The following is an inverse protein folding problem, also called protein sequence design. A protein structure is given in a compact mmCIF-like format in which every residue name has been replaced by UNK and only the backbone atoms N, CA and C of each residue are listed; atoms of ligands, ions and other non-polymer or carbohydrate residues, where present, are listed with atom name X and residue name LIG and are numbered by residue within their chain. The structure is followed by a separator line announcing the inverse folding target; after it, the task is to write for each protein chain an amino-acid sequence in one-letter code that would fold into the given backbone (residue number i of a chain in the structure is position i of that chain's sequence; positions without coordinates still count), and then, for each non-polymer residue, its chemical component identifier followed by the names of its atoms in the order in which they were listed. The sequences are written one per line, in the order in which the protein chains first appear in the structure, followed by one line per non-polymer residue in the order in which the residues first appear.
data_IF_879659040452
#
_entry.id   IF_879659040452
#
_cell.length_a   1.000
_cell.length_b   1.000
_cell.length_c   1.000
_cell.angle_alpha   90.00
_cell.angle_beta   90.00
_cell.angle_gamma   90.00
#
_symmetry.space_group_name_H-M   'P 1'
#
loop_
_entity.id
_entity.type
_entity.pdbx_description
1 polymer ?
#
# COMPACT_ATOMS: atom_id res chain seq x y z
N UNK A 1 12.83 7.03 -18.36
CA UNK A 1 11.57 8.15 -18.37
C UNK A 1 10.52 8.32 -17.24
N UNK A 2 10.43 9.17 -16.59
CA UNK A 2 9.18 9.49 -15.65
C UNK A 2 7.79 9.02 -16.28
N UNK A 3 7.16 8.11 -15.65
CA UNK A 3 5.66 7.78 -16.13
C UNK A 3 4.80 8.86 -17.26
N UNK A 4 5.25 9.65 -16.07
CA UNK A 4 4.12 10.96 -16.51
C UNK A 4 4.24 11.59 -18.31
N UNK A 5 5.46 11.20 -18.65
CA UNK A 5 5.96 11.30 -20.09
C UNK A 5 5.57 11.03 -21.53
N UNK A 6 5.42 9.62 -20.99
CA UNK A 6 4.31 8.54 -21.98
C UNK A 6 3.43 9.39 -23.01
N UNK A 7 4.31 9.37 -24.02
CA UNK A 7 2.96 9.40 -24.94
C UNK A 7 1.99 8.40 -25.21
N UNK A 8 -0.06 8.84 -25.57
CA UNK A 8 -0.77 8.43 -26.04
C UNK A 8 -0.28 6.70 -26.80
N UNK A 9 0.67 6.81 -27.37
CA UNK A 9 0.86 5.69 -27.99
C UNK A 9 1.92 4.65 -27.45
N UNK A 10 2.45 5.38 -26.26
CA UNK A 10 3.46 4.50 -26.01
C UNK A 10 3.03 4.18 -24.77
N UNK A 11 1.84 4.75 -24.11
CA UNK A 11 1.08 4.39 -23.03
C UNK A 11 -0.01 2.72 -23.69
N UNK A 12 -0.39 2.85 -25.06
CA UNK A 12 -1.33 1.81 -25.55
C UNK A 12 -0.53 0.62 -25.62
N UNK A 13 1.23 0.75 -25.99
CA UNK A 13 1.74 -0.24 -26.67
C UNK A 13 2.50 -0.93 -24.99
N UNK A 14 2.43 0.15 -23.90
CA UNK A 14 2.85 -0.82 -22.10
C UNK A 14 1.51 -2.02 -21.90
N UNK A 15 0.36 -1.04 -22.23
CA UNK A 15 -0.85 -2.43 -22.07
C UNK A 15 -0.86 -3.54 -23.14
N UNK A 16 -0.40 -2.96 -24.08
CA UNK A 16 -0.58 -4.20 -25.29
C UNK A 16 0.79 -5.77 -24.69
N UNK A 17 1.87 -5.38 -23.99
CA UNK A 17 2.47 -6.26 -23.35
C UNK A 17 1.52 -6.98 -22.31
N UNK A 18 0.39 -6.63 -21.67
CA UNK A 18 -0.28 -7.36 -20.77
C UNK A 18 -1.76 -7.52 -21.29
N UNK A 19 -2.31 -7.19 -22.00
CA UNK A 19 -3.96 -6.96 -22.73
C UNK A 19 -3.54 -6.98 -24.08
N UNK A 20 -4.76 -8.59 -24.54
CA UNK A 20 -5.08 -8.73 -26.33
C UNK A 20 -6.39 -7.96 -26.48
N UNK A 21 -5.76 -7.19 -27.65
CA UNK A 21 -6.97 -6.69 -28.29
C UNK A 21 -7.60 -5.40 -27.82
N UNK A 22 -8.30 -4.73 -27.81
CA UNK A 22 -9.25 -4.03 -26.97
C UNK A 22 -9.06 -2.60 -27.32
N UNK A 23 -8.25 -2.47 -28.45
CA UNK A 23 -7.42 -1.19 -29.00
C UNK A 23 -8.24 -0.11 -28.82
N UNK A 24 -9.26 0.09 -28.74
CA UNK A 24 -10.33 1.20 -28.30
C UNK A 24 -10.42 2.11 -26.84
N UNK A 25 -10.60 0.94 -26.01
CA UNK A 25 -10.24 1.02 -24.88
C UNK A 25 -9.27 1.21 -24.35
N UNK A 26 -7.59 0.88 -24.91
CA UNK A 26 -6.31 1.05 -24.43
C UNK A 26 -6.11 2.39 -25.24
N UNK A 27 -6.78 3.01 -25.80
CA UNK A 27 -6.69 4.12 -26.26
C UNK A 27 -7.50 5.44 -25.61
N UNK A 28 -8.95 5.05 -25.12
CA UNK A 28 -9.61 5.94 -24.22
C UNK A 28 -8.88 5.78 -22.73
N UNK A 29 -8.25 5.04 -22.36
CA UNK A 29 -7.84 5.19 -21.68
C UNK A 29 -6.23 5.89 -21.59
N UNK A 30 -5.59 5.84 -22.76
CA UNK A 30 -4.35 6.59 -22.46
C UNK A 30 -4.73 8.12 -22.98
N UNK A 31 -5.44 8.48 -23.72
CA UNK A 31 -5.71 9.66 -23.72
C UNK A 31 -5.81 10.08 -22.35
N UNK A 32 -7.00 10.20 -21.47
CA UNK A 32 -7.69 10.26 -20.04
C UNK A 32 -6.04 10.41 -19.37
N UNK A 33 -5.43 9.83 -19.36
CA UNK A 33 -4.20 9.51 -18.54
C UNK A 33 -3.14 10.52 -19.23
N UNK A 34 -2.97 11.14 -20.22
CA UNK A 34 -2.27 11.73 -20.64
C UNK A 34 -2.81 13.33 -20.62
N UNK A 35 -4.02 13.45 -20.84
CA UNK A 35 -4.81 14.45 -20.29
C UNK A 35 -4.43 15.30 -19.02
N UNK A 36 -4.67 13.88 -18.25
CA UNK A 36 -4.14 14.70 -16.13
C UNK A 36 -2.53 15.07 -16.65
N UNK A 37 -1.58 14.58 -17.20
CA UNK A 37 -0.51 15.43 -17.61
C UNK A 37 -0.47 16.89 -18.07
N UNK A 38 -1.27 16.57 -19.07
CA UNK A 38 -1.39 18.23 -19.94
C UNK A 38 -1.84 18.96 -18.75
N UNK A 39 -3.01 18.75 -17.71
CA UNK A 39 -3.26 19.14 -16.53
C UNK A 39 -2.52 20.20 -15.81
N UNK A 40 -1.60 19.39 -15.35
CA UNK A 40 -0.71 19.51 -14.59
C UNK A 40 0.63 20.86 -15.09
N UNK A 41 0.69 20.75 -16.19
CA UNK A 41 0.91 21.80 -17.05
C UNK A 41 0.60 23.35 -17.03
N UNK A 42 -1.02 22.84 -17.47
CA UNK A 42 -1.73 24.43 -17.25
C UNK A 42 -1.21 25.46 -15.45
N UNK A 43 -1.48 26.49 -16.81
CA UNK A 43 -1.57 27.79 -15.08
C UNK A 43 -2.18 27.26 -14.34
N UNK A 44 -2.22 27.86 -12.74
CA UNK A 44 -2.63 27.22 -11.58
C UNK A 44 -4.38 27.48 -11.75
N UNK A 45 -4.61 28.91 -12.60
CA UNK A 45 -5.99 28.98 -12.42
C UNK A 45 -6.90 28.11 -13.48
N UNK A 46 -6.48 28.02 -14.37
CA UNK A 46 -6.55 26.71 -15.59
C UNK A 46 -7.18 25.14 -14.80
N UNK A 47 -6.17 25.05 -14.35
CA UNK A 47 -5.46 23.54 -13.87
C UNK A 47 -7.11 23.32 -13.11
N UNK A 48 -7.26 24.13 -12.28
CA UNK A 48 -8.82 23.62 -10.86
C UNK A 48 -9.71 23.49 -12.12
N UNK A 49 -9.93 24.33 -13.22
CA UNK A 49 -10.88 24.09 -13.95
C UNK A 49 -11.27 22.96 -14.63
N UNK A 50 -9.73 22.21 -15.41
CA UNK A 50 -10.40 20.78 -15.91
C UNK A 50 -10.04 20.14 -15.14
N UNK A 51 -11.54 19.26 -15.33
CA UNK A 51 -12.06 18.39 -14.53
C UNK A 51 -11.64 16.89 -14.79
N UNK A 52 -11.02 15.57 -14.58
CA UNK A 52 -11.05 14.58 -15.07
C UNK A 52 -12.07 14.32 -16.21
N UNK A 53 -11.42 13.60 -17.09
CA UNK A 53 -12.20 12.77 -18.27
C UNK A 53 -12.65 11.37 -17.76
N UNK A 54 -13.40 11.13 -16.92
CA UNK A 54 -13.92 9.82 -16.32
C UNK A 54 -14.35 9.04 -17.44
N UNK A 55 -14.57 7.51 -17.66
CA UNK A 55 -14.99 6.78 -18.42
C UNK A 55 -15.77 5.76 -17.76
N UNK A 56 -16.23 5.27 -18.72
CA UNK A 56 -17.53 4.52 -18.86
C UNK A 56 -17.18 3.27 -19.89
N UNK A 57 -16.78 2.06 -19.52
CA UNK A 57 -16.32 0.80 -20.10
C UNK A 57 -17.59 0.26 -19.87
N UNK A 58 -18.17 -0.56 -21.45
CA UNK A 58 -19.23 -1.35 -21.75
C UNK A 58 -18.93 -2.25 -22.52
N UNK A 59 -19.09 -3.41 -22.31
CA UNK A 59 -18.57 -4.74 -22.87
C UNK A 59 -18.97 -5.91 -21.76
N UNK A 60 -19.14 -6.96 -22.14
CA UNK A 60 -19.21 -8.91 -21.27
C UNK A 60 -18.18 -8.60 -20.62
N UNK A 61 -18.69 -9.70 -19.43
CA UNK A 61 -17.76 -10.49 -18.60
C UNK A 61 -16.38 -10.86 -19.31
N UNK A 62 -15.03 -10.76 -18.48
CA UNK A 62 -13.85 -11.10 -19.33
C UNK A 62 -13.10 -10.72 -20.04
N UNK A 63 -13.32 -9.97 -20.81
CA UNK A 63 -12.84 -9.02 -22.23
C UNK A 63 -11.71 -7.92 -21.89
N UNK A 64 -11.55 -7.73 -20.76
CA UNK A 64 -10.62 -7.12 -20.04
C UNK A 64 -10.35 -6.08 -19.18
N UNK A 65 -12.00 -5.37 -18.99
CA UNK A 65 -12.50 -4.03 -18.28
C UNK A 65 -11.08 -3.71 -17.12
N UNK A 66 -11.43 -4.67 -16.02
CA UNK A 66 -10.69 -4.45 -15.29
C UNK A 66 -8.92 -4.69 -15.37
N UNK A 67 -8.94 -5.20 -16.16
CA UNK A 67 -7.14 -5.59 -16.22
C UNK A 67 -6.50 -4.21 -17.00
N UNK A 68 -7.36 -3.49 -17.82
CA UNK A 68 -6.91 -2.25 -18.23
C UNK A 68 -6.65 -1.37 -17.29
N UNK A 69 -7.86 -0.92 -16.73
CA UNK A 69 -7.78 -0.15 -15.57
C UNK A 69 -6.59 -0.62 -14.29
N UNK A 70 -6.50 -1.76 -14.04
CA UNK A 70 -4.76 -1.94 -13.45
C UNK A 70 -4.14 -1.74 -13.66
N UNK A 71 -3.85 -2.10 -15.23
CA UNK A 71 -2.85 -2.16 -15.78
C UNK A 71 -2.13 -0.60 -15.93
N UNK A 72 -3.30 0.54 -16.03
CA UNK A 72 -3.25 1.97 -16.35
C UNK A 72 -2.95 2.67 -15.30
N UNK A 73 -2.98 1.81 -13.84
CA UNK A 73 -3.02 2.44 -12.75
C UNK A 73 -1.46 1.98 -11.77
N UNK A 74 -1.01 0.26 -12.31
CA UNK A 74 0.37 0.20 -12.16
C UNK A 74 1.73 0.64 -12.80
N UNK A 75 1.16 1.32 -14.21
CA UNK A 75 1.60 1.51 -14.96
C UNK A 75 2.29 2.87 -14.30
N UNK A 76 1.69 4.21 -14.27
CA UNK A 76 1.69 5.10 -13.52
C UNK A 76 1.66 5.46 -12.44
N UNK A 77 2.14 3.99 -11.37
CA UNK A 77 2.11 3.95 -10.06
C UNK A 77 0.85 4.70 -9.47
N UNK A 78 -0.29 4.98 -9.86
CA UNK A 78 -1.08 5.31 -9.03
C UNK A 78 -1.94 4.61 -8.32
N UNK A 79 -2.44 5.34 -6.91
CA UNK A 79 -3.29 4.15 -6.30
C UNK A 79 -4.49 4.02 -6.66
N UNK A 80 -4.67 2.88 -6.38
CA UNK A 80 -6.00 2.04 -7.44
C UNK A 80 -7.06 1.33 -6.17
N UNK A 81 -8.29 1.61 -6.39
CA UNK A 81 -8.85 0.77 -5.75
C UNK A 81 -10.47 0.45 -6.64
N UNK A 82 -10.49 -0.95 -6.68
CA UNK A 82 -11.72 -1.82 -7.29
C UNK A 82 -12.69 -1.70 -6.08
N UNK A 83 -14.25 -1.49 -6.57
CA UNK A 83 -15.42 -1.59 -6.21
C UNK A 83 -16.45 -2.12 -6.69
N UNK A 84 -17.24 -2.70 -5.96
CA UNK A 84 -18.67 -2.99 -6.95
C UNK A 84 -19.60 -1.92 -6.60
N UNK A 85 -20.41 -1.50 -7.42
CA UNK A 85 -21.60 -0.44 -7.26
C UNK A 85 -22.57 -1.09 -6.59
N UNK A 86 -22.33 -2.16 -6.48
CA UNK A 86 -23.60 -3.33 -5.80
C UNK A 86 -23.72 -3.42 -4.51
N UNK A 87 -22.36 -2.87 -3.78
CA UNK A 87 -22.27 -2.99 -2.36
C UNK A 87 -22.67 -2.17 -1.39
N UNK A 88 -23.40 -0.69 -2.38
CA UNK A 88 -23.83 0.96 -1.83
C UNK A 88 -25.43 0.59 -1.70
N UNK A 89 -25.84 -0.62 -2.35
CA UNK A 89 -27.56 -0.66 -2.23
C UNK A 89 -28.04 -1.04 -0.78
N UNK A 90 -28.99 -1.30 -0.59
CA UNK A 90 -29.39 -1.39 0.87
C UNK A 90 -29.59 -2.41 1.04
N UNK A 91 -29.57 -3.75 0.43
CA UNK A 91 -29.28 -5.29 1.06
C UNK A 91 -27.81 -5.26 1.72
N UNK A 92 -26.81 -4.21 1.04
CA UNK A 92 -25.46 -4.47 1.29
C UNK A 92 -24.81 -3.25 2.76
N UNK A 93 -25.68 -2.43 3.04
CA UNK A 93 -25.94 -1.34 3.97
C UNK A 93 -25.67 -1.39 4.93
N UNK A 94 -25.27 -2.47 5.74
CA UNK A 94 -24.61 -2.45 7.05
C UNK A 94 -23.17 -2.16 7.47
N UNK A 95 -22.87 -0.43 6.96
CA UNK A 95 -21.74 0.09 7.50
C UNK A 95 -21.23 0.37 6.48
N UNK A 96 -21.34 0.25 4.98
CA UNK A 96 -20.71 0.56 4.09
C UNK A 96 -21.28 2.18 2.94
N UNK A 97 -20.17 3.27 3.65
CA UNK A 97 -20.92 4.58 3.29
C UNK A 97 -19.68 4.90 1.47
N UNK A 98 -20.52 5.34 0.55
CA UNK A 98 -19.87 6.02 -0.62
C UNK A 98 -18.37 6.18 -0.30
N UNK A 99 -18.14 7.12 0.76
CA UNK A 99 -16.96 7.69 0.99
C UNK A 99 -16.02 6.46 1.15
N UNK A 100 -16.04 5.01 1.61
CA UNK A 100 -15.27 4.71 1.80
C UNK A 100 -14.33 4.11 0.90
N UNK A 101 -14.78 3.99 -0.64
CA UNK A 101 -13.89 4.08 -1.56
C UNK A 101 -12.72 4.95 -1.80
N UNK A 102 -12.87 6.39 -1.11
CA UNK A 102 -12.27 7.61 -1.19
C UNK A 102 -11.17 6.67 0.21
N UNK A 103 -11.81 6.64 1.57
CA UNK A 103 -10.68 6.23 2.52
C UNK A 103 -10.00 5.23 2.36
N UNK A 104 -10.15 3.87 1.51
CA UNK A 104 -10.05 2.83 0.84
C UNK A 104 -8.51 3.10 -0.27
N UNK A 105 -9.09 4.17 -0.96
CA UNK A 105 -7.57 4.63 -1.64
C UNK A 105 -6.72 5.25 -1.03
N UNK A 106 -7.30 6.18 0.04
CA UNK A 106 -5.61 6.71 0.52
C UNK A 106 -5.25 5.55 1.72
N UNK A 107 -5.74 4.61 2.22
CA UNK A 107 -5.25 3.58 3.06
C UNK A 107 -4.21 3.02 1.70
N UNK A 108 -4.14 2.38 0.61
CA UNK A 108 -3.27 2.15 -0.67
C UNK A 108 -2.40 3.20 -0.88
N UNK A 109 -2.77 4.29 -1.18
CA UNK A 109 -1.98 5.59 -1.09
C UNK A 109 -0.42 5.94 0.21
N UNK A 110 -1.22 5.77 1.26
CA UNK A 110 -0.32 5.94 2.30
C UNK A 110 0.62 4.68 2.02
N UNK A 111 -0.15 2.87 2.22
CA UNK A 111 1.04 1.84 1.84
C UNK A 111 1.87 1.54 0.82
N UNK A 112 1.78 2.53 -0.69
CA UNK A 112 2.73 2.84 -1.52
C UNK A 112 4.05 4.00 -0.96
N UNK A 113 3.40 4.94 -0.63
CA UNK A 113 4.30 5.91 -0.50
C UNK A 113 5.43 5.37 1.08
N UNK A 114 4.75 4.91 2.03
CA UNK A 114 5.02 4.27 2.80
C UNK A 114 6.91 2.90 2.65
N UNK A 115 5.85 2.06 1.24
CA UNK A 115 7.14 1.02 0.65
C UNK A 115 8.22 2.11 -0.20
N UNK A 116 7.60 3.33 -0.75
CA UNK A 116 8.88 3.89 -1.49
C UNK A 116 9.75 4.56 -0.47
N UNK A 117 9.11 4.96 0.76
CA UNK A 117 10.45 5.94 1.73
C UNK A 117 10.71 4.96 2.09
N UNK A 118 10.50 3.77 2.43
CA UNK A 118 11.27 2.55 3.20
C UNK A 118 12.57 2.05 2.58
N UNK A 119 12.55 2.12 0.69
CA UNK A 119 13.53 1.27 0.07
C UNK A 119 14.34 2.98 -0.22
N UNK A 120 14.06 4.06 0.31
CA UNK A 120 14.42 4.70 0.13
C UNK A 120 15.90 5.41 1.23
N UNK A 121 15.33 4.59 2.57
CA UNK A 121 16.34 4.48 3.66
C UNK A 121 16.75 3.76 3.85
N UNK A 122 16.64 2.49 3.19
CA UNK A 122 17.05 1.26 3.43
C UNK A 122 18.14 0.50 3.57
N UNK A 123 19.29 1.40 3.21
CA UNK A 123 20.86 1.49 3.43
C UNK A 123 21.11 2.40 4.74
N UNK A 124 20.71 2.93 5.00
CA UNK A 124 21.10 3.49 5.92
C UNK A 124 20.11 3.09 7.43
N UNK A 125 18.93 2.77 7.51
CA UNK A 125 18.45 1.59 7.97
C UNK A 125 19.23 0.01 8.68
N UNK A 126 19.68 -0.14 7.01
CA UNK A 126 20.89 -1.52 7.83
C UNK A 126 21.80 -1.26 8.08
N UNK A 127 22.43 0.25 8.11
CA UNK A 127 23.51 0.28 8.59
C UNK A 127 23.41 0.53 9.83
N UNK A 128 22.46 0.98 10.63
CA UNK A 128 22.24 1.21 11.87
C UNK A 128 21.05 0.07 12.66
N UNK A 129 20.77 -0.97 11.24
CA UNK A 129 20.41 -2.24 12.02
C UNK A 129 22.01 -3.45 13.05
N UNK A 130 22.59 -3.05 11.87
CA UNK A 130 24.48 -3.80 11.90
C UNK A 130 24.98 -3.26 13.37
N UNK A 131 24.70 -2.02 13.41
CA UNK A 131 25.60 -1.28 14.52
C UNK A 131 24.27 -1.61 16.13
N UNK A 132 23.46 -2.05 15.94
CA UNK A 132 22.81 -2.40 16.78
C UNK A 132 23.03 -3.46 17.39
N UNK A 133 23.14 -4.81 15.93
CA UNK A 133 23.57 -5.78 16.16
C UNK A 133 25.31 -6.09 16.77
N UNK A 134 25.44 -5.72 16.89
CA UNK A 134 27.30 -5.12 17.25
C UNK A 134 27.11 -4.87 18.54
N UNK A 135 26.28 -4.15 19.02
CA UNK A 135 26.20 -3.91 20.19
C UNK A 135 25.16 -4.67 21.41
N UNK A 136 24.47 -5.32 20.43
CA UNK A 136 23.93 -6.73 21.41
C UNK A 136 24.74 -7.50 21.78
N UNK A 137 25.66 -8.18 20.72
CA UNK A 137 26.60 -8.73 20.51
C UNK A 137 28.19 -8.57 21.57
N UNK A 138 28.21 -7.32 21.97
CA UNK A 138 29.16 -6.60 22.90
C UNK A 138 28.58 -6.68 23.97
N UNK A 139 27.72 -6.87 24.57
CA UNK A 139 27.04 -6.44 25.97
C UNK A 139 27.51 -7.56 26.69
N UNK A 140 28.13 -7.25 27.82
CA UNK A 140 28.29 -8.34 28.50
C UNK A 140 27.20 -9.14 28.82
N UNK A 141 27.11 -10.79 28.88
CA UNK A 141 26.14 -11.19 29.30
C UNK A 141 25.86 -11.17 30.62
N UNK A 142 24.78 -10.26 30.87
CA UNK A 142 24.52 -10.30 32.07
C UNK A 142 24.48 -11.43 33.07
N UNK A 143 25.76 -11.51 33.66
CA UNK A 143 25.87 -12.32 34.55
C UNK A 143 24.57 -12.39 35.86
N UNK A 144 24.08 -13.31 36.02
CA UNK A 144 22.15 -12.93 36.70
C UNK A 144 23.07 -12.73 38.34
N UNK A 145 23.15 -11.31 38.85
CA UNK A 145 23.30 -11.08 39.99
C UNK A 145 24.64 -12.00 40.97
N UNK A 146 25.64 -11.40 41.07
CA UNK A 146 26.44 -11.20 42.22
C UNK A 146 26.48 -10.15 42.26
N UNK A 147 25.56 -8.99 43.70
CA UNK A 147 25.27 -7.79 43.91
C UNK A 147 26.81 -7.55 44.50
N UNK A 148 27.72 -6.45 43.61
CA UNK A 148 28.60 -5.88 43.67
C UNK A 148 27.84 -4.65 44.11
N UNK A 149 27.78 -4.37 45.68
CA UNK A 149 27.99 -3.05 45.88
C UNK A 149 29.78 -2.32 45.79
N UNK A 150 29.51 -1.31 45.29
CA UNK A 150 30.88 -0.86 44.81
C UNK A 150 31.78 -1.04 46.48
N UNK A 151 33.11 -1.43 45.89
CA UNK A 151 33.58 -1.50 47.02
C UNK A 151 33.76 0.14 47.86
N UNK A 152 33.48 -0.11 49.42
CA UNK A 152 33.74 1.39 49.77
C UNK A 152 34.23 1.92 50.06
N UNK A 153 35.50 2.38 49.63
CA UNK A 153 36.34 3.30 49.25
C UNK A 153 36.27 3.98 48.01
N UNK A 154 35.49 3.55 46.96
CA UNK A 154 35.23 4.26 45.60
C UNK A 154 33.50 5.04 46.02
N UNK A 155 33.01 4.78 46.60
CA UNK A 155 31.71 5.86 47.44
C UNK A 155 32.51 6.81 48.53
N UNK A 156 33.72 6.51 49.04
CA UNK A 156 34.08 7.27 49.78
C UNK A 156 35.26 8.38 49.18
N UNK A 157 35.88 7.82 47.73
CA UNK A 157 36.36 9.07 46.94
C UNK A 157 35.70 9.54 46.71
N UNK A 158 34.43 9.78 45.67
CA UNK A 158 33.60 10.29 45.24
C UNK A 158 32.82 11.25 46.12
N UNK A 159 32.73 11.05 47.27
CA UNK A 159 32.00 11.80 48.40
C UNK A 159 33.16 12.85 48.84
N UNK A 160 33.86 12.69 48.60
CA UNK A 160 35.57 13.77 48.82
C UNK A 160 35.93 14.32 47.78
N UNK A 161 35.48 14.46 46.24
CA UNK A 161 35.59 15.30 45.57
C UNK A 161 37.24 15.22 44.78
N UNK A 162 37.55 13.70 45.16
CA UNK A 162 39.21 13.37 44.32
C UNK A 162 38.85 13.62 43.29
N UNK A 163 39.28 13.91 42.47
CA UNK A 163 39.85 13.75 40.69
C UNK A 163 40.62 12.21 40.70
N UNK A 164 40.19 11.77 39.39
CA UNK A 164 40.23 10.44 39.03
C UNK A 164 42.14 10.74 39.10
N UNK A 165 42.66 9.47 38.95
CA UNK A 165 44.44 9.55 38.91
C UNK A 165 44.93 9.04 37.64
N UNK A 166 45.83 9.60 37.37
CA UNK A 166 46.30 9.39 35.94
C UNK A 166 46.01 8.07 35.45
N UNK A 167 46.68 6.94 36.28
CA UNK A 167 46.71 5.70 35.79
C UNK A 167 44.83 5.37 35.84
N UNK A 168 43.83 5.81 36.30
CA UNK A 168 42.84 5.60 36.10
C UNK A 168 42.35 6.13 34.68
N UNK A 169 42.19 6.93 34.53
CA UNK A 169 42.12 7.76 33.01
C UNK A 169 43.13 6.84 31.40
N UNK A 170 44.56 6.52 32.07
CA UNK A 170 44.68 5.31 30.90
C UNK A 170 44.44 4.27 30.65
N UNK A 171 43.82 3.72 32.45
CA UNK A 171 42.80 1.94 31.79
C UNK A 171 41.35 2.09 31.21
N UNK A 172 40.51 3.11 31.27
CA UNK A 172 39.65 3.71 31.25
C UNK A 172 40.04 3.66 29.44
N UNK A 173 41.18 4.68 28.89
CA UNK A 173 41.61 5.06 27.57
C UNK A 173 41.50 3.63 26.76
N UNK A 174 42.40 2.77 27.57
CA UNK A 174 42.99 1.36 26.79
C UNK A 174 41.73 0.96 26.69
N UNK A 175 40.88 0.40 27.67
CA UNK A 175 39.64 -0.11 27.47
C UNK A 175 38.69 0.21 26.39
N UNK A 176 38.42 1.76 26.14
CA UNK A 176 38.18 2.04 25.56
C UNK A 176 38.15 1.98 24.27
N UNK A 177 39.66 2.12 23.71
CA UNK A 177 40.16 1.55 22.18
C UNK A 177 40.50 0.07 21.68
N UNK A 178 40.61 -0.99 22.89
CA UNK A 178 40.26 -1.99 22.73
C UNK A 178 38.83 -2.54 22.21
N UNK A 179 37.35 -1.77 23.01
CA UNK A 179 36.49 -2.22 22.07
C UNK A 179 35.86 -1.68 20.83
N UNK A 180 36.40 0.12 21.20
CA UNK A 180 36.44 0.25 19.39
C UNK A 180 37.25 -0.95 18.18
N UNK A 181 38.27 -1.42 18.53
CA UNK A 181 38.58 -2.23 17.27
C UNK A 181 37.64 -3.04 17.98
N UNK A 182 37.20 -4.15 18.41
CA UNK A 182 36.48 -5.05 18.59
C UNK A 182 34.82 -4.96 17.89
N UNK A 183 34.52 -3.69 18.34
CA UNK A 183 33.60 -3.09 17.29
C UNK A 183 33.75 -3.27 16.21
N UNK A 184 34.57 -2.65 15.29
CA UNK A 184 35.06 -2.31 14.02
C UNK A 184 34.84 -3.93 13.00
N UNK A 185 35.80 -5.00 13.89
CA UNK A 185 36.05 -6.41 13.69
C UNK A 185 34.50 -6.87 13.20
N UNK A 186 33.35 -6.81 14.20
CA UNK A 186 32.68 -7.43 13.90
C UNK A 186 31.57 -6.85 13.18
N UNK A 187 31.31 -5.64 13.19
CA UNK A 187 30.67 -5.04 11.96
C UNK A 187 31.38 -5.34 10.42
N UNK A 188 32.41 -5.77 10.25
CA UNK A 188 32.98 -5.83 8.75
C UNK A 188 32.11 -7.56 9.19
N UNK A 189 32.87 -8.60 9.97
CA UNK A 189 31.82 -9.45 10.07
C UNK A 189 30.83 -10.09 9.99
N UNK A 190 29.52 -8.98 10.32
CA UNK A 190 28.37 -9.06 10.29
C UNK A 190 28.00 -8.81 8.43
N UNK A 191 28.72 -7.71 8.22
CA UNK A 191 28.73 -7.45 6.82
C UNK A 191 29.22 -8.16 5.77
N UNK A 192 30.12 -8.87 5.76
CA UNK A 192 30.04 -10.15 5.09
C UNK A 192 29.76 -11.71 5.74
N UNK A 193 28.45 -11.60 6.19
CA UNK A 193 27.76 -12.50 6.58
C UNK A 193 28.48 -13.70 7.21
N UNK A 194 29.88 -13.19 7.92
CA UNK A 194 30.27 -14.68 8.33
C UNK A 194 29.89 -14.90 9.63
N UNK A 195 28.81 -14.01 10.05
CA UNK A 195 28.54 -14.44 11.50
C UNK A 195 26.76 -14.80 11.21
N UNK A 196 26.22 -14.85 10.30
CA UNK A 196 24.61 -15.12 9.65
C UNK A 196 24.23 -15.79 10.88
N UNK A 197 24.21 -17.50 10.97
CA UNK A 197 23.98 -18.57 11.85
C UNK A 197 23.95 -17.90 13.23
N UNK A 198 24.60 -17.24 13.68
CA UNK A 198 24.74 -16.97 15.56
C UNK A 198 23.61 -16.48 16.18
N UNK A 199 23.32 -16.68 17.09
CA UNK A 199 22.03 -16.70 17.78
C UNK A 199 22.00 -15.91 18.50
N UNK A 200 20.99 -14.65 18.49
CA UNK A 200 21.06 -13.43 19.31
C UNK A 200 19.56 -12.70 19.89
N UNK A 201 20.04 -12.57 21.13
CA UNK A 201 18.06 -12.09 21.37
C UNK A 201 17.90 -10.60 21.48
N UNK A 202 16.98 -10.12 20.51
CA UNK A 202 16.47 -9.38 19.86
C UNK A 202 15.36 -8.66 20.64
N UNK A 203 14.62 -7.61 20.95
CA UNK A 203 13.63 -7.11 21.35
C UNK A 203 12.52 -6.42 19.95
N UNK A 204 11.52 -7.25 19.86
CA UNK A 204 10.40 -7.39 18.67
C UNK A 204 9.58 -6.86 19.40
N UNK A 205 9.02 -5.50 18.54
CA UNK A 205 7.53 -5.07 18.46
C UNK A 205 6.42 -5.82 18.00
N UNK A 206 5.92 -6.28 18.78
CA UNK A 206 4.85 -6.93 18.46
C UNK A 206 3.44 -6.23 18.59
N UNK A 207 2.43 -6.34 17.74
CA UNK A 207 1.03 -6.18 17.69
C UNK A 207 0.35 -6.79 19.38
N UNK A 208 0.45 -6.48 20.33
CA UNK A 208 -0.48 -6.90 21.24
C UNK A 208 -1.86 -7.46 20.95
N UNK A 209 -2.39 -8.24 20.00
CA UNK A 209 -3.88 -8.41 19.79
C UNK A 209 -4.51 -9.45 21.33
N UNK A 210 -5.36 -8.40 22.17
CA UNK A 210 -6.26 -8.75 23.26
C UNK A 210 -6.67 -9.39 22.68
N UNK A 211 -6.65 -10.39 23.36
CA UNK A 211 -7.56 -12.07 22.88
C UNK A 211 -8.18 -11.80 24.44
N UNK A 212 -9.38 -10.78 24.31
CA UNK A 212 -10.01 -10.71 25.09
C UNK A 212 -11.44 -11.90 24.74
N UNK A 213 -11.48 -13.11 25.48
CA UNK A 213 -11.96 -13.92 25.77
C UNK A 213 -13.61 -13.54 25.47
N UNK A 214 -14.46 -12.94 24.75
CA UNK A 214 -15.88 -12.70 25.05
C UNK A 214 -16.24 -14.30 24.53
N UNK A 215 -16.33 -14.94 25.62
CA UNK A 215 -16.62 -16.21 25.81
C UNK A 215 -18.29 -16.44 26.54
N UNK A 216 -19.40 -15.70 25.16
CA UNK A 216 -20.55 -15.30 25.49
C UNK A 216 -21.22 -15.93 24.44
N UNK A 217 -22.23 -16.94 24.70
CA UNK A 217 -22.95 -18.00 23.59
C UNK A 217 -23.87 -17.48 22.57
N UNK A 218 -23.74 -16.03 22.74
CA UNK A 218 -24.50 -15.02 21.69
C UNK A 218 -23.65 -13.72 21.46
N UNK A 219 -22.30 -13.88 21.43
CA UNK A 219 -21.33 -12.63 20.86
C UNK A 219 -20.76 -12.74 19.66
N UNK A 220 -20.85 -13.95 19.13
CA UNK A 220 -20.23 -14.77 17.87
C UNK A 220 -20.44 -14.04 16.59
N UNK A 221 -21.67 -14.25 16.36
CA UNK A 221 -22.21 -13.15 15.37
C UNK A 221 -22.22 -11.80 15.00
N UNK A 222 -21.74 -11.13 15.57
CA UNK A 222 -21.97 -9.45 15.53
C UNK A 222 -20.54 -9.48 15.37
N UNK A 223 -19.26 -9.87 15.65
CA UNK A 223 -18.17 -9.77 15.43
C UNK A 223 -17.24 -10.07 14.20
N UNK A 224 -18.26 -10.38 13.04
CA UNK A 224 -17.39 -10.20 11.49
C UNK A 224 -17.19 -9.39 10.60
N UNK A 225 -16.58 -7.89 11.37
CA UNK A 225 -16.81 -6.89 10.52
C UNK A 225 -15.68 -5.69 11.05
N UNK A 226 -14.99 -5.84 11.94
CA UNK A 226 -14.01 -4.77 12.44
C UNK A 226 -13.14 -4.88 13.34
N UNK A 227 -12.09 -6.05 12.78
CA UNK A 227 -11.18 -6.66 13.67
C UNK A 227 -9.82 -4.80 13.13
N UNK A 228 -9.91 -4.54 12.21
CA UNK A 228 -9.08 -3.12 12.43
C UNK A 228 -9.96 -1.87 12.94
N UNK A 229 -11.02 -1.87 13.41
CA UNK A 229 -11.05 -0.77 14.05
C UNK A 229 -10.57 -0.83 15.81
N UNK A 230 -10.40 -2.48 16.39
CA UNK A 230 -10.26 -1.97 17.67
C UNK A 230 -8.55 -2.01 17.62
N UNK A 231 -7.79 -1.36 16.73
CA UNK A 231 -6.52 -1.03 16.97
C UNK A 231 -6.48 0.47 17.43
N UNK A 232 -7.18 -0.04 19.07
CA UNK A 232 -6.82 1.21 19.89
C UNK A 232 -5.20 2.13 19.92
N UNK A 233 -4.88 3.24 19.33
CA UNK A 233 -3.91 3.81 18.94
C UNK A 233 -2.95 4.23 20.25
N UNK A 234 -3.80 3.90 21.70
CA UNK A 234 -3.18 4.11 23.50
C UNK A 234 -3.16 2.53 23.57
N UNK A 235 -2.94 1.24 22.98
CA UNK A 235 -2.31 -0.05 23.35
C UNK A 235 -0.97 -0.08 23.54
N UNK A 236 0.10 0.21 24.82
CA UNK A 236 1.38 0.03 24.61
C UNK A 236 1.56 -0.97 23.58
N UNK A 237 2.39 -1.15 22.06
CA UNK A 237 2.92 -2.21 22.09
C UNK A 237 3.90 -3.02 22.80
N UNK A 238 3.61 -4.30 22.98
CA UNK A 238 4.73 -5.06 24.22
C UNK A 238 5.99 -5.33 23.59
N UNK A 239 6.76 -5.12 24.14
CA UNK A 239 8.26 -5.84 23.47
C UNK A 239 8.68 -6.87 23.68
N UNK A 240 8.22 -8.02 22.91
CA UNK A 240 8.52 -9.46 23.24
C UNK A 240 10.20 -9.49 22.80
N UNK A 241 11.13 -10.37 23.61
CA UNK A 241 12.78 -10.67 23.10
C UNK A 241 12.49 -12.32 22.60
N UNK A 242 12.73 -11.94 22.20
CA UNK A 242 12.89 -13.38 20.85
C UNK A 242 14.45 -13.51 20.41
N UNK A 243 14.83 -14.82 20.46
CA UNK A 243 16.08 -15.24 19.86
C UNK A 243 15.81 -15.61 18.53
N UNK A 244 16.83 -15.36 17.74
CA UNK A 244 16.50 -15.31 16.00
C UNK A 244 18.36 -15.34 15.90
N UNK A 245 18.43 -15.42 14.81
CA UNK A 245 19.70 -15.69 14.02
C UNK A 245 20.60 -14.08 13.84
N UNK A 246 22.19 -14.31 13.07
CA UNK A 246 21.85 -12.71 12.76
C UNK A 246 21.69 -12.55 11.88
N UNK A 247 21.42 -13.40 11.22
CA UNK A 247 20.21 -13.01 9.55
C UNK A 247 18.87 -12.40 9.68
N UNK A 248 18.24 -13.27 10.58
CA UNK A 248 16.78 -13.04 10.91
C UNK A 248 16.78 -11.39 11.36
N UNK A 249 18.04 -11.48 12.47
CA UNK A 249 17.39 -10.21 13.60
C UNK A 249 18.57 -9.18 12.32
N UNK A 250 19.01 -9.15 11.63
CA UNK A 250 19.21 -7.91 10.37
C UNK A 250 18.36 -7.75 9.51
N UNK A 251 17.02 -8.39 9.03
CA UNK A 251 16.00 -8.18 8.25
C UNK A 251 15.40 -7.03 9.27
N UNK A 252 15.02 -7.86 10.72
CA UNK A 252 13.74 -7.35 11.75
C UNK A 252 14.55 -6.09 12.05
N UNK A 253 15.79 -6.05 12.79
CA UNK A 253 15.95 -4.49 12.97
C UNK A 253 16.34 -3.73 11.76
N UNK A 254 16.75 -3.87 10.16
CA UNK A 254 16.36 -3.18 9.07
C UNK A 254 15.67 -2.42 9.45
N UNK A 255 14.37 -3.43 9.36
CA UNK A 255 12.54 -2.93 9.16
C UNK A 255 12.70 -1.46 10.38
N UNK A 256 12.83 -2.06 11.55
CA UNK A 256 12.38 -1.16 12.73
C UNK A 256 13.39 0.01 12.45
N UNK A 257 14.50 -0.12 11.98
CA UNK A 257 15.27 1.46 12.24
C UNK A 257 14.78 2.57 10.58
N UNK A 258 14.44 1.42 9.80
CA UNK A 258 13.99 2.07 8.54
C UNK A 258 12.35 3.04 9.36
N UNK A 259 11.22 2.69 9.76
CA UNK A 259 10.23 2.86 10.39
C UNK A 259 10.59 3.77 11.37
N UNK A 260 11.58 4.40 12.15
CA UNK A 260 12.25 5.30 12.93
C UNK A 260 12.43 6.56 11.98
N UNK A 261 13.55 6.03 10.77
CA UNK A 261 13.83 6.82 9.81
C UNK A 261 13.39 7.86 9.13
N UNK A 262 11.69 7.26 8.73
CA UNK A 262 10.54 7.74 7.81
C UNK A 262 9.67 8.91 8.78
N UNK A 263 9.59 10.26 8.19
CA UNK A 263 8.84 10.77 8.61
C UNK A 263 7.17 10.91 8.23
N UNK A 264 6.61 10.13 9.05
CA UNK A 264 4.67 10.32 8.91
C UNK A 264 4.39 11.02 8.29
N UNK A 265 4.39 12.18 9.05
CA UNK A 265 3.83 13.53 8.78
C UNK A 265 4.08 13.44 6.81
N UNK A 266 5.50 13.37 6.51
CA UNK A 266 5.44 13.68 5.27
C UNK A 266 4.69 12.57 4.57
N UNK A 267 4.76 11.15 4.77
CA UNK A 267 4.35 10.15 4.25
C UNK A 267 2.66 10.39 3.76
N UNK A 268 2.47 10.95 4.55
CA UNK A 268 0.85 10.90 5.19
C UNK A 268 0.43 12.26 4.04
N UNK A 269 1.09 13.68 3.73
CA UNK A 269 1.24 14.73 3.31
C UNK A 269 1.37 14.00 1.45
N UNK A 270 2.05 13.13 1.55
CA UNK A 270 2.37 12.62 0.14
C UNK A 270 1.30 11.93 -0.27
N UNK A 271 1.35 11.06 0.58
CA UNK A 271 0.16 10.12 0.26
C UNK A 271 -1.66 10.61 -0.58
N UNK A 272 -1.65 11.64 0.93
CA UNK A 272 -2.90 12.40 0.72
C UNK A 272 -2.82 13.04 -1.65
N UNK A 273 -1.52 13.73 -1.15
CA UNK A 273 -1.40 14.86 -2.36
C UNK A 273 -1.62 13.42 -3.68
N UNK A 274 -1.07 12.12 -3.28
CA UNK A 274 -1.01 11.22 -4.50
C UNK A 274 -2.74 10.40 -4.71
N UNK A 275 -3.37 10.56 -3.41
CA UNK A 275 -4.48 10.17 -3.54
C UNK A 275 -5.34 11.06 -4.80
N UNK A 276 -5.27 12.52 -4.04
CA UNK A 276 -6.04 13.19 -5.22
C UNK A 276 -5.48 13.82 -6.35
N UNK A 277 -4.33 13.47 -6.43
CA UNK A 277 -3.88 13.94 -7.71
C UNK A 277 -3.63 12.38 -8.51
N UNK A 278 -2.90 11.55 -8.49
CA UNK A 278 -2.96 10.18 -8.69
C UNK A 278 -3.94 9.33 -8.65
N UNK A 279 -5.23 9.26 -8.13
CA UNK A 279 -5.59 8.31 -7.73
C UNK A 279 -6.95 7.95 -8.49
N UNK A 280 -7.14 6.52 -9.02
CA UNK A 280 -8.08 5.83 -10.10
C UNK A 280 -9.46 5.31 -8.69
N UNK A 281 -10.31 5.69 -9.04
CA UNK A 281 -11.40 4.48 -8.36
C UNK A 281 -11.66 4.04 -9.64
N UNK A 282 -12.09 2.15 -9.99
CA UNK A 282 -12.55 1.54 -10.40
C UNK A 282 -14.01 0.88 -10.07
N UNK A 283 -15.26 1.46 -10.68
CA UNK A 283 -16.30 1.43 -10.41
C UNK A 283 -16.57 -0.07 -11.19
N UNK A 284 -17.25 -0.63 -10.79
CA UNK A 284 -17.34 -2.48 -11.65
C UNK A 284 -19.14 -2.32 -11.34
N UNK A 285 -19.49 -3.38 -12.33
CA UNK A 285 -20.71 -3.37 -12.19
C UNK A 285 -22.04 -2.25 -12.24
N UNK A 286 -21.49 -1.09 -12.58
CA UNK A 286 -22.40 -0.07 -12.57
C UNK A 286 -23.04 -0.52 -13.74
N UNK A 287 -23.84 -0.91 -14.37
CA UNK A 287 -25.00 -1.42 -15.06
C UNK A 287 -26.20 -2.00 -13.96
N UNK A 288 -26.02 -2.43 -12.83
CA UNK A 288 -26.47 -3.26 -11.89
C UNK A 288 -26.92 -1.80 -11.23
N UNK A 289 -26.47 -0.76 -11.03
CA UNK A 289 -27.74 0.25 -10.31
C UNK A 289 -28.27 1.10 -11.18
N UNK A 290 -28.04 0.71 -12.57
CA UNK A 290 -28.79 1.52 -13.88
C UNK A 290 -30.31 0.81 -13.74
N UNK A 291 -31.00 2.17 -14.39
CA UNK A 291 -32.86 1.26 -14.57
C UNK A 291 -33.45 2.24 -13.85
N UNK A 292 -34.57 2.23 -13.74
CA UNK A 292 -36.40 2.81 -14.07
C UNK A 292 -37.03 2.27 -13.24
N UNK A 293 -37.88 2.71 -12.15
CA UNK A 293 -39.10 2.19 -11.51
C UNK A 293 -39.63 0.62 -12.41
N UNK A 294 -39.28 -0.21 -11.21
CA UNK A 294 -40.47 -1.11 -11.60
C UNK A 294 -41.82 -0.53 -10.64
N UNK A 295 -43.12 -0.70 -11.25
CA UNK A 295 -44.21 -0.50 -10.42
C UNK A 295 -44.24 -1.11 -9.22
N UNK A 296 -44.21 -2.09 -8.85
CA UNK A 296 -43.86 -2.76 -7.47
C UNK A 296 -42.36 -3.06 -7.25
N UNK A 297 -42.23 -2.41 -6.32
CA UNK A 297 -40.79 -2.53 -5.69
C UNK A 297 -39.52 -1.88 -4.98
N UNK A 298 -39.06 -1.88 -4.10
CA UNK A 298 -37.87 -1.54 -2.98
C UNK A 298 -36.91 -0.12 -4.62
N UNK A 299 -37.34 0.96 -5.18
CA UNK A 299 -36.27 0.51 -6.45
C UNK A 299 -35.62 2.61 -5.89
N UNK A 300 -36.28 2.66 -4.83
CA UNK A 300 -35.66 3.93 -4.26
C UNK A 300 -33.76 3.68 -3.79
N UNK A 301 -33.63 2.61 -3.47
CA UNK A 301 -32.38 2.10 -3.60
C UNK A 301 -31.22 2.45 -4.94
N UNK A 302 -31.55 1.91 -6.24
CA UNK A 302 -30.36 1.95 -6.81
C UNK A 302 -30.33 3.07 -7.21
N UNK A 303 -31.20 3.78 -7.75
CA UNK A 303 -30.95 5.34 -8.05
C UNK A 303 -30.32 6.73 -6.59
N UNK A 304 -30.72 5.91 -5.60
CA UNK A 304 -29.92 6.50 -4.19
C UNK A 304 -28.30 6.48 -4.26
N UNK A 305 -28.37 5.05 -4.56
CA UNK A 305 -26.61 5.00 -4.88
C UNK A 305 -25.79 5.73 -6.22
N UNK A 306 -26.39 6.31 -7.14
CA UNK A 306 -25.83 6.82 -8.37
C UNK A 306 -25.75 8.64 -7.58
N UNK A 307 -26.68 8.75 -6.80
CA UNK A 307 -26.63 9.63 -6.12
C UNK A 307 -25.75 10.18 -5.27
N UNK A 308 -25.44 9.42 -4.29
CA UNK A 308 -24.59 9.30 -3.52
C UNK A 308 -23.28 9.24 -3.79
N UNK A 309 -22.98 8.60 -5.15
CA UNK A 309 -21.81 8.38 -5.82
C UNK A 309 -21.96 9.95 -6.58
N UNK A 310 -22.31 10.58 -7.17
CA UNK A 310 -22.28 12.13 -7.53
C UNK A 310 -21.13 13.11 -6.81
N UNK A 311 -21.56 13.54 -5.49
CA UNK A 311 -20.62 14.14 -4.86
C UNK A 311 -19.30 13.88 -5.02
N UNK A 312 -19.10 12.36 -5.00
CA UNK A 312 -17.40 12.08 -5.00
C UNK A 312 -16.97 11.97 -6.17
N UNK A 313 -17.71 12.01 -7.29
CA UNK A 313 -17.40 12.15 -9.20
C UNK A 313 -17.29 13.78 -9.06
N UNK A 314 -18.12 14.91 -8.90
CA UNK A 314 -18.01 15.53 -8.99
C UNK A 314 -17.22 16.66 -7.96
N UNK A 315 -16.75 16.23 -7.17
CA UNK A 315 -15.52 16.60 -6.49
C UNK A 315 -15.94 17.35 -5.04
N UNK A 316 -15.67 16.32 -3.99
CA UNK A 316 -15.89 16.64 -2.96
C UNK A 316 -14.73 16.29 -1.92
N UNK A 317 -15.39 16.87 -0.35
CA UNK A 317 -14.28 16.82 0.86
C UNK A 317 -14.99 15.10 1.87
N UNK A 318 -13.58 14.03 1.65
CA UNK A 318 -13.95 12.95 2.35
C UNK A 318 -12.88 13.24 3.24
N UNK A 319 -13.43 13.11 5.12
CA UNK A 319 -12.80 12.77 6.14
C UNK A 319 -12.33 11.76 5.89
N UNK A 320 -10.88 11.72 6.15
CA UNK A 320 -10.41 10.32 6.47
C UNK A 320 -9.80 10.29 8.04
N UNK A 321 -9.18 9.20 8.42
CA UNK A 321 -7.98 9.42 9.39
C UNK A 321 -6.87 9.85 9.28
N UNK A 322 -6.70 10.54 8.03
CA UNK A 322 -5.46 10.83 7.51
C UNK A 322 -5.48 12.58 7.59
N UNK A 323 -6.64 12.70 7.16
CA UNK A 323 -7.15 14.11 6.69
C UNK A 323 -8.14 14.29 6.10
N UNK A 324 -8.47 15.21 5.54
CA UNK A 324 -9.42 15.73 4.64
C UNK A 324 -8.87 14.90 3.04
N UNK A 325 -9.64 14.70 2.65
CA UNK A 325 -9.10 14.39 0.76
C UNK A 325 -10.61 14.84 0.10
N UNK A 326 -9.54 16.02 -1.11
CA UNK A 326 -10.39 16.37 -1.96
C UNK A 326 -10.54 15.07 -3.39
N UNK A 327 -12.20 15.04 -4.15
CA UNK A 327 -11.99 14.15 -5.06
C UNK A 327 -12.31 14.41 -6.53
N UNK A 328 -12.24 16.23 -6.48
CA UNK A 328 -12.11 16.67 -7.63
C UNK A 328 -11.32 16.09 -8.96
N UNK A 329 -9.90 15.76 -8.49
CA UNK A 329 -9.01 15.31 -9.26
C UNK A 329 -8.76 13.94 -9.77
N UNK A 330 -9.57 13.15 -9.11
CA UNK A 330 -9.37 11.53 -9.05
C UNK A 330 -10.45 10.85 -10.31
N UNK A 331 -9.08 9.67 -11.46
CA UNK A 331 -10.12 9.43 -12.27
C UNK A 331 -11.21 8.67 -11.75
N UNK A 332 -11.83 8.40 -12.47
CA UNK A 332 -13.62 7.10 -12.35
C UNK A 332 -13.58 6.81 -13.35
N UNK A 333 -13.08 5.60 -13.32
CA UNK A 333 -13.49 4.29 -14.46
C UNK A 333 -14.47 3.25 -13.73
N UNK A 334 -15.70 3.60 -14.53
CA UNK A 334 -16.84 2.65 -14.81
C UNK A 334 -16.74 1.28 -15.30
N UNK A 335 -17.33 0.59 -15.00
CA UNK A 335 -17.25 -0.67 -15.84
C UNK A 335 -18.78 -0.99 -15.91
N UNK A 336 -19.41 -1.62 -16.91
CA UNK A 336 -20.62 -2.49 -16.55
C UNK A 336 -21.13 -3.42 -17.88
N UNK A 337 -21.70 -4.59 -18.00
CA UNK A 337 -22.57 -5.44 -19.08
C UNK A 337 -23.11 -4.76 -19.95
N UNK A 338 -24.30 -3.98 -19.18
CA UNK A 338 -25.24 -3.53 -20.01
C UNK A 338 -25.69 -4.44 -20.99
N UNK A 339 -26.49 -5.89 -20.15
CA UNK A 339 -26.89 -6.53 -21.07
C UNK A 339 -28.75 -6.55 -20.78
N UNK A 340 -29.20 -5.87 -19.49
CA UNK A 340 -30.20 -5.34 -19.13
C UNK A 340 -31.03 -4.19 -18.63
N UNK A 341 -29.83 -3.37 -19.18
CA UNK A 341 -29.86 -1.87 -18.89
C UNK A 341 -28.93 -1.18 -19.87
N UNK A 342 -29.02 -0.07 -20.20
CA UNK A 342 -28.15 0.85 -20.83
C UNK A 342 -27.67 1.74 -20.44
N UNK A 343 -26.75 2.62 -21.23
CA UNK A 343 -25.65 3.83 -20.61
C UNK A 343 -27.13 5.20 -20.20
N UNK A 344 -27.42 4.74 -21.03
CA UNK A 344 -28.87 6.02 -20.93
C UNK A 344 -29.84 5.67 -19.98
N UNK A 345 -30.02 4.77 -19.16
CA UNK A 345 -30.55 4.76 -18.18
C UNK A 345 -30.17 4.64 -16.82
N UNK A 346 -28.49 5.47 -16.38
CA UNK A 346 -27.91 6.33 -15.50
C UNK A 346 -28.54 7.17 -15.55
N UNK A 347 -28.86 8.15 -14.52
CA UNK A 347 -29.11 9.28 -14.08
C UNK A 347 -28.45 10.62 -15.14
N UNK A 348 -29.10 11.24 -15.73
CA UNK A 348 -28.50 11.99 -16.53
C UNK A 348 -27.19 13.22 -15.77
N UNK A 349 -27.25 13.52 -14.32
CA UNK A 349 -26.21 13.93 -13.73
C UNK A 349 -24.80 13.06 -13.69
N UNK A 350 -25.12 11.60 -13.79
CA UNK A 350 -23.57 11.00 -13.75
C UNK A 350 -23.38 10.68 -15.45
N UNK A 351 -24.20 10.67 -16.35
CA UNK A 351 -24.15 10.37 -17.18
C UNK A 351 -23.45 11.77 -18.34
N UNK A 352 -23.41 12.85 -17.47
CA UNK A 352 -22.53 14.10 -17.88
C UNK A 352 -20.75 14.20 -17.27
N UNK A 353 -20.70 13.42 -16.23
CA UNK A 353 -19.48 12.82 -15.59
C UNK A 353 -18.60 11.95 -16.05
N UNK A 354 -19.51 10.74 -16.93
CA UNK A 354 -19.03 9.79 -17.59
C UNK A 354 -18.98 10.30 -19.29
N UNK A 355 -18.25 11.22 -19.70
CA UNK A 355 -18.30 11.83 -20.62
C UNK A 355 -17.19 10.81 -21.85
N UNK A 356 -16.07 10.18 -21.54
CA UNK A 356 -15.88 8.86 -22.34
C UNK A 356 -16.48 7.46 -22.08
N UNK A 357 -16.90 7.13 -23.99
CA UNK A 357 -17.45 6.33 -23.46
C UNK A 357 -16.91 4.96 -24.45
N UNK A 358 -16.46 4.11 -24.15
CA UNK A 358 -16.13 2.86 -25.11
C UNK A 358 -16.71 1.45 -24.60
N UNK A 359 -16.90 1.05 -25.61
CA UNK A 359 -17.32 -0.23 -25.60
C UNK A 359 -16.07 -1.19 -26.19
N UNK A 360 -16.31 -2.63 -25.28
CA UNK A 360 -14.78 -3.55 -25.53
C UNK A 360 -15.69 -5.14 -26.55
N UNK A 361 -14.84 -5.52 -27.21
CA UNK A 361 -15.64 -6.42 -27.95
C UNK A 361 -15.12 -7.75 -27.39
N UNK A 362 -16.23 -8.64 -27.75
CA UNK A 362 -15.84 -9.71 -26.79
C UNK A 362 -14.55 -10.66 -27.92
N UNK A 363 -14.13 -11.65 -26.93
CA UNK A 363 -13.04 -12.34 -27.16
C UNK A 363 -13.59 -13.44 -28.29
N UNK A 364 -12.41 -13.34 -28.90
CA UNK A 364 -12.59 -15.03 -30.09
C UNK A 364 -11.69 -15.87 -29.38
N UNK A 365 -11.60 -17.06 -30.19
CA UNK A 365 -11.16 -18.20 -29.75
C UNK A 365 -9.44 -17.50 -29.83
N UNK A 366 -9.66 -16.90 -31.42
CA UNK A 366 -7.74 -16.11 -31.88
C UNK A 366 -7.24 -15.44 -30.71
N UNK A 367 -7.76 -15.06 -30.17
CA UNK A 367 -7.87 -14.06 -28.30
C UNK A 367 -7.08 -14.86 -27.42
N UNK A 368 -8.18 -15.84 -27.43
CA UNK A 368 -7.91 -16.73 -26.21
C UNK A 368 -6.12 -17.42 -26.09
N UNK A 369 -6.12 -17.65 -27.44
CA UNK A 369 -4.78 -18.27 -28.04
C UNK A 369 -3.85 -17.65 -27.83
N UNK A 370 -4.38 -16.10 -28.22
CA UNK A 370 -2.79 -14.91 -28.36
C UNK A 370 -3.02 -14.77 -26.64
N UNK A 371 -3.98 -14.91 -25.58
CA UNK A 371 -3.84 -14.43 -24.38
C UNK A 371 -2.95 -15.27 -23.07
N UNK A 372 -3.00 -16.64 -23.83
CA UNK A 372 -2.39 -17.68 -23.20
C UNK A 372 -1.10 -17.87 -23.74
N UNK A 373 -0.53 -16.43 -24.80
CA UNK A 373 0.88 -16.92 -25.39
C UNK A 373 2.13 -15.77 -25.18
N UNK A 374 0.88 -14.20 -25.57
CA UNK A 374 1.63 -12.96 -26.04
C UNK A 374 1.83 -12.35 -24.39
N UNK A 375 0.73 -12.45 -23.56
CA UNK A 375 0.63 -11.37 -22.44
C UNK A 375 2.19 -11.61 -21.76
N UNK A 376 2.74 -10.70 -20.96
CA UNK A 376 4.05 -10.90 -19.94
C UNK A 376 3.61 -11.93 -18.93
N UNK A 377 2.38 -12.05 -18.57
CA UNK A 377 2.17 -12.90 -16.97
C UNK A 377 1.05 -13.73 -17.83
N UNK A 378 1.05 -14.20 -18.93
CA UNK A 378 0.38 -15.47 -19.89
C UNK A 378 0.41 -16.97 -18.72
N UNK A 379 -0.58 -17.09 -18.59
CA UNK A 379 -0.88 -18.39 -17.65
C UNK A 379 0.07 -19.47 -18.02
N UNK A 380 0.56 -19.98 -19.59
CA UNK A 380 1.19 -21.03 -19.66
C UNK A 380 2.48 -20.48 -19.45
N UNK A 381 3.05 -19.16 -19.39
CA UNK A 381 4.68 -18.71 -18.89
C UNK A 381 4.27 -18.85 -17.90
N UNK A 382 3.62 -18.60 -17.10
CA UNK A 382 3.66 -18.97 -15.41
C UNK A 382 3.53 -20.44 -14.96
N UNK A 383 2.98 -21.27 -15.74
CA UNK A 383 2.97 -22.88 -15.50
C UNK A 383 4.38 -23.59 -16.15
N UNK A 384 5.15 -22.54 -17.07
CA UNK A 384 6.04 -23.15 -17.31
C UNK A 384 7.26 -22.82 -16.14
N UNK A 385 7.45 -21.52 -15.68
CA UNK A 385 8.18 -21.16 -14.19
C UNK A 385 7.91 -22.20 -13.31
N UNK A 386 6.51 -22.66 -12.95
CA UNK A 386 6.06 -23.15 -11.66
C UNK A 386 6.96 -24.55 -11.92
N UNK A 387 6.67 -25.46 -13.40
CA UNK A 387 7.31 -26.35 -13.10
C UNK A 387 8.99 -26.86 -13.27
N UNK A 388 9.51 -25.34 -14.18
CA UNK A 388 10.90 -25.23 -14.42
C UNK A 388 11.58 -25.18 -12.94
N UNK A 389 10.67 -25.01 -11.45
CA UNK A 389 10.62 -25.60 -10.18
C UNK A 389 11.54 -26.84 -9.75
N UNK A 390 10.41 -27.60 -10.57
CA UNK A 390 11.11 -29.12 -10.44
C UNK A 390 11.75 -29.88 -11.50
N UNK A 391 12.56 -28.98 -12.14
CA UNK A 391 13.23 -29.30 -13.38
C UNK A 391 12.54 -30.05 -14.92
N UNK A 392 11.54 -29.59 -14.37
CA UNK A 392 10.35 -29.85 -15.74
C UNK A 392 10.50 -28.79 -16.49
N UNK A 393 10.95 -28.84 -17.59
CA UNK A 393 10.56 -28.20 -19.07
C UNK A 393 9.65 -28.09 -19.81
N UNK A 394 8.67 -27.45 -20.14
CA UNK A 394 7.64 -27.18 -21.04
C UNK A 394 7.86 -26.74 -22.50
N UNK A 395 7.54 -26.75 -23.58
CA UNK A 395 8.10 -25.95 -24.43
C UNK A 395 6.73 -25.25 -24.99
#
# INVERSE_FOLDING_TARGET
MPVEELTPRQIVAELDKYIVGQAKAKRAVAIALRNRYRRQKLPPELRDEVMPKNILMIGPTGVGKTEIARRLAALVRAPFIKVEATKFTEVGYVGRDVDSMVRDLVNVAVRMVEQEKMEEVRERAESRAVERIVELMLRPRRRRSRQTVPPPLEILRQALGMEPTEEQEEQEENVETDRRRLKRALTEQIRAGLRDDETIEIEVEEPVIPFLQVFSPQGIEEMGMDADSFANPFLPQSRSRRVVTVKEAREILTQQEARKLIDRSSVIREAVQRAEQTGIIFLDEIDKIAGARSQYGPDVSREGVQRDLLPIIEGSTVITKYGPVRTDHILFIAAGAFHMSKPSDLIPELQGRLPIRVELEPLTAADFIRILKEPRNALTKQYQQLLATEGVELE
#
